data_IF_765912328455
#
_entry.id   IF_765912328455
#
_cell.length_a   1.000
_cell.length_b   1.000
_cell.length_c   1.000
_cell.angle_alpha   90.00
_cell.angle_beta   90.00
_cell.angle_gamma   90.00
#
_symmetry.space_group_name_H-M   'P 1'
#
loop_
_entity.id
_entity.type
_entity.pdbx_description
1 polymer ?
#
# COMPACT_ATOMS: atom_id res chain seq x y z
N UNK A 1 4.56 4.94 -13.70
CA UNK A 1 3.16 4.85 -13.35
C UNK A 1 3.02 5.69 -11.57
N UNK A 2 2.25 6.70 -11.33
CA UNK A 2 2.46 7.03 -9.96
C UNK A 2 2.31 5.88 -9.06
N UNK A 3 3.38 6.52 -7.69
CA UNK A 3 2.54 5.45 -6.63
C UNK A 3 1.65 5.41 -5.99
N UNK A 4 0.59 6.29 -6.69
CA UNK A 4 -0.58 6.22 -6.08
C UNK A 4 -1.46 5.71 -7.40
N UNK A 5 -3.12 5.41 -6.88
CA UNK A 5 -4.02 5.46 -7.77
C UNK A 5 -4.75 5.57 -8.34
N UNK A 6 -5.35 7.31 -7.87
CA UNK A 6 -5.93 8.31 -8.36
C UNK A 6 -5.30 9.05 -7.50
N UNK A 7 -5.02 10.28 -8.13
CA UNK A 7 -5.07 11.59 -7.76
C UNK A 7 -5.91 12.38 -6.98
N UNK A 8 -7.27 12.14 -7.44
CA UNK A 8 -8.48 12.53 -6.92
C UNK A 8 -9.51 11.63 -6.79
N UNK A 9 -10.05 10.91 -5.83
CA UNK A 9 -10.62 9.85 -6.13
C UNK A 9 -11.79 10.05 -6.48
N UNK A 10 -12.41 9.33 -7.68
CA UNK A 10 -13.44 9.34 -8.83
C UNK A 10 -15.07 9.46 -8.08
N UNK A 11 -15.93 9.88 -8.79
CA UNK A 11 -17.09 10.15 -8.32
C UNK A 11 -17.80 9.11 -8.87
N UNK A 12 -18.46 7.53 -8.60
CA UNK A 12 -19.42 6.94 -9.12
C UNK A 12 -20.57 6.84 -9.13
N UNK A 13 -21.10 7.66 -10.56
CA UNK A 13 -22.31 7.35 -10.90
C UNK A 13 -23.37 6.61 -10.95
N UNK A 14 -22.61 5.10 -12.03
CA UNK A 14 -23.06 4.19 -12.83
C UNK A 14 -22.09 2.66 -12.16
N UNK A 15 -23.02 1.52 -12.89
CA UNK A 15 -22.07 0.50 -12.34
C UNK A 15 -20.74 0.73 -13.19
N UNK A 16 -20.40 1.47 -14.24
CA UNK A 16 -19.63 1.56 -15.21
C UNK A 16 -19.28 3.09 -15.22
N UNK A 17 -17.86 3.46 -14.40
CA UNK A 17 -17.93 4.74 -13.97
C UNK A 17 -17.12 5.37 -14.86
N UNK A 18 -16.60 4.28 -15.63
CA UNK A 18 -15.66 5.07 -16.98
C UNK A 18 -16.03 4.98 -17.97
N UNK A 19 -17.30 4.32 -18.32
CA UNK A 19 -17.58 4.04 -19.96
C UNK A 19 -18.70 5.30 -19.61
N UNK A 20 -19.65 5.75 -18.22
CA UNK A 20 -20.74 6.44 -18.45
C UNK A 20 -20.20 8.05 -18.42
N UNK A 21 -18.85 8.43 -17.59
CA UNK A 21 -18.04 9.27 -17.72
C UNK A 21 -17.37 9.88 -19.34
N UNK A 22 -17.68 9.24 -19.87
CA UNK A 22 -16.74 9.04 -21.35
C UNK A 22 -17.62 8.91 -22.02
N UNK A 23 -19.35 8.21 -22.15
CA UNK A 23 -20.50 8.82 -23.03
C UNK A 23 -20.95 9.86 -22.84
N UNK A 24 -20.79 10.65 -21.53
CA UNK A 24 -21.77 11.49 -20.87
C UNK A 24 -21.02 12.50 -21.02
N UNK A 25 -19.71 12.65 -21.73
CA UNK A 25 -18.49 14.02 -21.91
C UNK A 25 -18.16 14.78 -20.21
N UNK A 26 -18.79 13.83 -19.13
CA UNK A 26 -18.40 14.22 -17.51
C UNK A 26 -17.13 14.12 -16.86
N UNK A 27 -16.47 14.78 -16.47
CA UNK A 27 -14.93 14.55 -15.65
C UNK A 27 -15.26 13.73 -14.72
N UNK A 28 -14.12 12.69 -15.07
CA UNK A 28 -15.02 11.57 -13.57
C UNK A 28 -13.43 12.41 -12.58
N UNK A 29 -12.79 13.68 -12.36
CA UNK A 29 -12.14 13.99 -11.22
C UNK A 29 -12.66 15.14 -11.12
N UNK A 30 -13.25 15.90 -10.05
CA UNK A 30 -14.18 16.99 -9.92
C UNK A 30 -13.80 17.84 -8.80
N UNK A 31 -12.72 17.28 -7.68
CA UNK A 31 -11.93 17.66 -6.61
C UNK A 31 -10.88 18.11 -7.04
N UNK A 32 -10.17 19.07 -6.46
CA UNK A 32 -8.67 19.80 -6.46
C UNK A 32 -8.21 18.80 -6.23
N UNK A 33 -6.60 18.59 -6.50
CA UNK A 33 -5.45 17.72 -6.20
C UNK A 33 -5.20 18.60 -4.35
N UNK A 34 -5.36 17.47 -3.83
CA UNK A 34 -4.63 17.51 -2.42
C UNK A 34 -3.84 17.04 -1.78
N UNK A 35 -2.71 17.27 -1.20
CA UNK A 35 -1.70 16.32 -1.01
C UNK A 35 -1.80 14.89 -0.44
N UNK A 36 -1.33 13.99 -0.86
CA UNK A 36 -1.71 12.36 -0.68
C UNK A 36 -0.94 11.88 0.69
N UNK A 37 -1.46 11.32 1.59
CA UNK A 37 -0.80 10.29 2.52
C UNK A 37 -0.38 9.35 1.87
N UNK A 38 0.40 8.65 2.41
CA UNK A 38 1.11 7.23 1.59
C UNK A 38 2.01 6.94 3.13
N UNK A 39 1.41 5.02 2.81
CA UNK A 39 2.05 4.01 4.08
C UNK A 39 3.63 4.49 3.50
N UNK A 40 4.44 4.05 4.80
CA UNK A 40 6.12 4.06 4.48
C UNK A 40 6.20 2.63 3.98
N UNK A 41 7.55 2.28 3.54
CA UNK A 41 7.32 0.82 3.46
C UNK A 41 8.34 -0.05 4.34
N UNK A 42 7.73 -0.84 4.80
CA UNK A 42 8.75 -1.89 5.69
C UNK A 42 9.28 -3.43 5.17
N UNK A 43 10.35 -3.66 5.93
CA UNK A 43 10.98 -4.94 5.81
C UNK A 43 11.00 -6.34 6.88
N UNK A 44 9.68 -5.59 7.63
CA UNK A 44 9.52 -6.27 8.88
C UNK A 44 8.62 -7.82 7.95
N UNK A 45 7.75 -7.35 7.32
CA UNK A 45 6.66 -8.59 6.92
C UNK A 45 7.63 -9.79 6.33
N UNK A 46 8.98 -9.13 5.76
CA UNK A 46 9.85 -9.83 4.80
C UNK A 46 10.53 -10.47 5.63
N UNK A 47 11.13 -10.13 7.12
CA UNK A 47 11.53 -10.87 8.15
C UNK A 47 10.62 -11.70 8.47
N UNK A 48 9.61 -11.92 9.03
CA UNK A 48 8.25 -12.01 9.46
C UNK A 48 7.99 -13.67 8.64
N UNK A 49 7.86 -13.94 7.31
CA UNK A 49 8.13 -14.61 6.67
C UNK A 49 8.91 -15.96 6.08
N UNK A 50 10.44 -15.20 6.50
CA UNK A 50 11.42 -16.05 6.69
C UNK A 50 11.37 -16.91 7.91
N UNK A 51 10.63 -16.23 9.00
CA UNK A 51 10.20 -17.07 10.43
C UNK A 51 9.61 -17.73 9.94
N UNK A 52 8.49 -17.87 9.66
CA UNK A 52 7.32 -18.90 9.58
C UNK A 52 7.55 -19.67 8.73
N UNK A 53 8.58 -19.45 7.48
CA UNK A 53 8.84 -20.46 6.76
C UNK A 53 9.92 -21.76 7.57
N UNK A 54 10.67 -20.90 8.16
CA UNK A 54 11.90 -21.69 9.15
C UNK A 54 10.81 -22.66 10.19
N UNK A 55 9.45 -22.19 11.16
CA UNK A 55 8.65 -22.41 12.15
C UNK A 55 8.15 -23.53 11.27
N UNK A 56 7.69 -23.63 10.08
CA UNK A 56 6.91 -24.34 9.42
C UNK A 56 7.57 -25.99 8.78
N UNK A 57 8.76 -25.45 8.62
CA UNK A 57 9.80 -26.64 8.15
C UNK A 57 10.07 -27.34 9.02
N UNK A 58 10.69 -26.60 10.29
CA UNK A 58 10.77 -27.98 11.91
C UNK A 58 9.41 -28.58 12.18
N UNK A 59 8.48 -27.89 12.11
CA UNK A 59 7.10 -28.46 12.79
C UNK A 59 6.69 -29.94 11.93
N UNK A 60 7.30 -29.61 10.52
CA UNK A 60 6.92 -30.43 9.52
C UNK A 60 7.66 -32.21 9.92
N UNK A 61 8.86 -31.58 10.24
CA UNK A 61 10.21 -32.57 10.77
C UNK A 61 10.29 -32.92 12.42
N UNK A 62 9.11 -32.51 12.87
CA UNK A 62 8.87 -32.58 14.84
C UNK A 62 10.37 -32.57 15.14
N UNK A 63 11.01 -31.05 15.05
CA UNK A 63 12.30 -30.79 15.67
C UNK A 63 11.59 -29.34 16.16
N UNK A 64 11.52 -30.09 17.37
CA UNK A 64 10.77 -29.85 18.56
C UNK A 64 11.97 -27.95 19.11
N UNK A 65 12.64 -28.35 19.20
CA UNK A 65 13.90 -27.37 19.99
C UNK A 65 13.92 -26.15 19.07
N UNK A 66 14.50 -26.77 17.28
CA UNK A 66 14.50 -25.02 16.52
C UNK A 66 12.71 -24.87 15.99
N UNK A 67 11.52 -25.40 16.36
CA UNK A 67 10.29 -24.84 16.74
C UNK A 67 10.17 -23.88 17.30
N UNK A 68 10.50 -24.36 18.80
CA UNK A 68 10.37 -23.22 19.70
C UNK A 68 10.96 -21.90 19.77
N UNK A 69 11.87 -22.34 19.05
CA UNK A 69 13.46 -20.79 18.99
C UNK A 69 12.55 -19.83 17.71
N UNK A 70 12.14 -20.84 16.48
CA UNK A 70 11.43 -20.16 15.35
C UNK A 70 10.27 -19.19 16.12
N UNK A 71 9.24 -19.96 16.55
CA UNK A 71 8.08 -19.32 17.14
C UNK A 71 8.49 -18.48 17.94
N UNK A 72 9.34 -18.35 18.65
CA UNK A 72 9.74 -17.09 19.67
C UNK A 72 10.39 -16.03 18.95
N UNK A 73 11.06 -16.23 17.99
CA UNK A 73 11.12 -14.97 16.66
C UNK A 73 10.18 -14.65 16.01
N UNK A 74 9.17 -15.44 15.45
CA UNK A 74 7.89 -14.79 15.54
C UNK A 74 7.24 -13.98 16.11
N UNK A 75 7.45 -14.04 17.62
CA UNK A 75 6.04 -13.67 18.22
C UNK A 75 7.38 -12.09 18.46
N UNK A 76 8.63 -12.06 19.06
CA UNK A 76 9.41 -10.75 18.92
C UNK A 76 8.64 -10.00 17.64
N UNK A 77 8.95 -10.14 16.40
CA UNK A 77 8.54 -9.60 15.14
C UNK A 77 7.33 -8.80 15.36
N UNK A 78 6.20 -9.83 15.76
CA UNK A 78 4.76 -9.56 15.68
C UNK A 78 4.88 -8.30 16.95
N UNK A 79 5.54 -8.19 17.96
CA UNK A 79 5.71 -7.42 19.01
C UNK A 79 6.00 -6.01 18.38
N UNK A 80 7.25 -6.08 18.14
CA UNK A 80 8.03 -4.96 17.43
C UNK A 80 7.42 -4.49 16.03
N UNK A 81 6.43 -5.24 15.45
CA UNK A 81 5.30 -4.57 14.39
C UNK A 81 4.29 -3.54 14.84
N UNK A 82 3.82 -4.70 16.13
CA UNK A 82 2.64 -3.76 17.17
C UNK A 82 3.13 -2.66 17.83
N UNK A 83 4.15 -2.28 18.49
CA UNK A 83 4.77 -1.10 18.81
C UNK A 83 5.34 0.07 17.64
N UNK A 84 5.52 -0.52 16.90
CA UNK A 84 5.98 0.49 15.56
C UNK A 84 4.56 1.42 15.29
N UNK A 85 5.18 2.99 15.22
CA UNK A 85 4.05 3.79 15.25
C UNK A 85 5.01 4.86 13.76
N UNK A 86 4.73 4.51 12.67
CA UNK A 86 4.68 5.19 11.46
C UNK A 86 3.76 5.46 11.13
N UNK A 87 4.03 6.98 10.98
CA UNK A 87 2.53 7.56 10.44
C UNK A 87 2.84 7.59 9.00
N UNK A 88 3.53 7.24 7.91
CA UNK A 88 3.63 7.59 6.98
C UNK A 88 3.93 8.46 6.40
N UNK A 89 4.09 9.44 4.93
CA UNK A 89 4.60 9.86 4.56
C UNK A 89 3.74 10.94 3.61
N UNK A 90 3.42 11.91 3.07
CA UNK A 90 2.73 12.85 2.33
C UNK A 90 3.56 13.46 1.23
N UNK A 91 3.06 12.68 -0.17
CA UNK A 91 3.70 13.53 -1.36
C UNK A 91 2.76 15.03 -1.54
N UNK A 92 3.37 15.57 -1.61
CA UNK A 92 3.28 17.11 -1.73
C UNK A 92 2.45 17.45 -3.05
N UNK A 93 1.48 18.67 -2.86
CA UNK A 93 0.46 18.77 -4.56
C UNK A 93 0.96 19.18 -5.44
N UNK A 94 2.82 19.82 -5.45
CA UNK A 94 3.37 20.21 -6.63
C UNK A 94 3.83 18.89 -7.32
N UNK A 95 4.15 17.54 -6.59
CA UNK A 95 4.86 16.85 -7.58
C UNK A 95 3.67 15.88 -7.66
N UNK A 96 2.41 15.68 -7.08
CA UNK A 96 0.96 15.25 -7.67
C UNK A 96 1.20 15.83 -9.05
N UNK A 97 0.75 17.21 -9.22
CA UNK A 97 0.45 17.88 -10.26
C UNK A 97 1.47 17.61 -11.73
N UNK A 98 2.60 17.63 -11.24
CA UNK A 98 3.77 17.52 -12.24
C UNK A 98 3.69 16.33 -12.79
N UNK A 99 3.69 15.37 -11.57
CA UNK A 99 3.28 13.84 -12.35
C UNK A 99 2.15 13.69 -13.29
N UNK A 100 0.98 14.09 -12.88
CA UNK A 100 -0.18 14.24 -13.97
C UNK A 100 0.36 14.57 -14.82
N UNK A 101 0.62 15.87 -15.37
CA UNK A 101 1.23 16.39 -16.21
C UNK A 101 1.75 15.83 -17.16
N UNK A 102 3.00 15.06 -16.97
CA UNK A 102 3.67 13.93 -17.66
C UNK A 102 2.90 13.30 -17.86
N UNK A 103 2.44 12.52 -17.34
CA UNK A 103 1.32 10.94 -17.47
C UNK A 103 0.19 11.50 -18.78
N UNK A 104 -0.54 12.18 -18.28
CA UNK A 104 -2.10 12.78 -18.91
C UNK A 104 -1.85 13.95 -19.86
N UNK A 105 -0.61 14.57 -19.75
CA UNK A 105 -0.54 15.94 -20.71
C UNK A 105 -1.66 16.94 -20.52
N UNK A 106 -3.11 16.75 -19.77
CA UNK A 106 -4.17 17.55 -19.43
C UNK A 106 -3.21 17.85 -17.69
N UNK A 107 -3.33 19.59 -17.90
CA UNK A 107 -3.63 20.73 -16.69
C UNK A 107 -4.84 20.39 -16.11
N UNK A 108 -5.06 19.76 -14.91
CA UNK A 108 -6.33 19.89 -14.19
C UNK A 108 -6.39 21.57 -13.55
#
# INVERSE_FOLDING_TARGET
MPVYNFAVTPTIKGRDAFWFSKKNKEPLMDDKIKKIHMPSNSGKPFILGIAFFFLGFFLVFSWWTPSIIAGIAVLLVLASMSFDRDDGYYIPVEEVVQTEQKLRGDTV
#
